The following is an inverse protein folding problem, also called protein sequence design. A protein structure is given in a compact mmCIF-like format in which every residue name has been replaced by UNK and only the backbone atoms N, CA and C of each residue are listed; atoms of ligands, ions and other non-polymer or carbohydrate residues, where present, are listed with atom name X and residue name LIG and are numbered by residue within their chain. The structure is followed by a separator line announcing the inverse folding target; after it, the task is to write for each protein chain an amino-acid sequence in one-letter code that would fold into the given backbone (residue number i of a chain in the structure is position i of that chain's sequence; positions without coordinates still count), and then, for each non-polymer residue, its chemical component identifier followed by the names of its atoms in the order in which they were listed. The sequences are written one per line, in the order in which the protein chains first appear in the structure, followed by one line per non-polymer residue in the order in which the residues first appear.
data_IF_308239209662
#
_entry.id   IF_308239209662
#
_cell.length_a   1.000
_cell.length_b   1.000
_cell.length_c   1.000
_cell.angle_alpha   90.00
_cell.angle_beta   90.00
_cell.angle_gamma   90.00
#
_symmetry.space_group_name_H-M   'P 1'
#
loop_
_entity.id
_entity.type
_entity.pdbx_description
1 polymer ?
#
# COMPACT_ATOMS: atom_id res chain seq x y z
N UNK A 1 0.79 39.20 -8.87
CA UNK A 1 1.59 38.46 -10.18
C UNK A 1 1.39 38.31 -10.99
N UNK A 2 1.92 37.71 -12.37
CA UNK A 2 1.25 36.94 -12.97
C UNK A 2 1.80 35.78 -12.86
N UNK A 3 1.12 34.41 -12.65
CA UNK A 3 1.32 33.23 -12.53
C UNK A 3 1.40 32.70 -14.17
N UNK A 4 2.15 31.84 -15.09
CA UNK A 4 2.17 31.78 -16.07
C UNK A 4 1.77 30.19 -15.78
N UNK A 5 0.19 30.03 -16.14
CA UNK A 5 0.47 28.33 -16.07
C UNK A 5 0.58 27.89 -17.62
N UNK A 6 1.43 27.30 -17.13
CA UNK A 6 2.31 26.35 -18.58
C UNK A 6 1.49 25.35 -19.01
N UNK A 7 0.36 25.87 -19.58
CA UNK A 7 -0.45 24.55 -19.89
C UNK A 7 0.33 23.46 -21.16
N UNK A 8 1.24 22.55 -20.43
CA UNK A 8 1.97 21.74 -21.16
C UNK A 8 0.89 20.42 -22.31
N UNK A 9 -0.15 20.84 -22.83
CA UNK A 9 -0.78 20.41 -24.04
C UNK A 9 0.10 19.48 -25.15
N UNK A 10 0.62 18.03 -24.97
CA UNK A 10 1.11 17.50 -25.60
C UNK A 10 1.79 16.11 -25.82
N UNK A 11 2.17 15.65 -24.10
CA UNK A 11 2.57 14.25 -24.37
C UNK A 11 1.49 13.06 -23.34
N UNK A 12 1.07 12.15 -23.70
CA UNK A 12 0.30 11.25 -22.69
C UNK A 12 1.98 10.39 -22.50
N UNK A 13 2.41 10.54 -21.02
CA UNK A 13 3.61 10.12 -20.66
C UNK A 13 3.09 8.53 -20.49
N UNK A 14 4.03 7.88 -20.44
CA UNK A 14 3.92 5.99 -20.17
C UNK A 14 2.61 6.34 -18.85
N UNK A 15 1.74 5.47 -18.43
CA UNK A 15 0.83 5.68 -17.43
C UNK A 15 1.56 5.03 -16.74
N UNK A 16 2.55 5.74 -15.76
CA UNK A 16 3.44 5.20 -14.33
C UNK A 16 2.74 4.37 -13.20
N UNK A 17 3.21 4.11 -12.09
CA UNK A 17 2.77 3.44 -11.34
C UNK A 17 2.85 4.54 -10.14
N UNK A 18 2.68 3.61 -9.30
CA UNK A 18 3.01 5.01 -7.72
C UNK A 18 4.65 5.05 -7.59
N UNK A 19 4.69 6.48 -7.47
CA UNK A 19 6.46 6.70 -7.53
C UNK A 19 6.15 7.71 -6.23
N UNK A 20 7.40 7.37 -5.38
CA UNK A 20 7.87 8.08 -4.27
C UNK A 20 9.31 8.79 -4.77
N UNK A 21 8.61 10.06 -4.07
CA UNK A 21 10.17 10.80 -4.05
C UNK A 21 10.53 11.68 -3.02
N UNK A 22 11.60 11.39 -1.86
CA UNK A 22 11.82 12.02 -0.88
C UNK A 22 13.39 12.20 -0.36
N UNK A 23 13.64 13.28 0.05
CA UNK A 23 15.28 13.17 0.87
C UNK A 23 15.09 13.46 1.91
N UNK A 24 15.93 12.57 2.43
CA UNK A 24 15.54 12.42 4.70
C UNK A 24 16.62 13.10 5.40
N UNK A 25 17.00 14.40 5.66
CA UNK A 25 18.05 14.44 6.77
C UNK A 25 17.88 14.30 8.39
N UNK A 26 18.61 12.67 8.68
CA UNK A 26 18.07 12.43 9.86
C UNK A 26 18.41 13.27 11.64
N UNK A 27 18.74 14.77 10.97
CA UNK A 27 18.83 16.01 11.44
C UNK A 27 17.41 16.64 11.82
N UNK A 28 16.79 16.54 11.19
CA UNK A 28 15.16 17.58 11.61
C UNK A 28 13.81 16.56 11.40
N UNK A 29 13.06 16.84 12.01
CA UNK A 29 11.90 15.97 12.58
C UNK A 29 10.76 15.58 11.37
N UNK A 30 11.03 16.56 10.14
CA UNK A 30 10.39 16.34 9.14
C UNK A 30 10.84 16.42 7.92
N UNK A 31 10.80 16.12 6.69
CA UNK A 31 11.22 15.80 5.38
C UNK A 31 9.96 15.83 4.42
N UNK A 32 10.27 16.91 3.45
CA UNK A 32 9.27 16.77 2.36
C UNK A 32 8.97 15.56 1.44
N UNK A 33 8.17 14.66 0.66
CA UNK A 33 7.44 13.95 -0.05
C UNK A 33 6.55 14.63 -1.09
N UNK A 34 7.01 13.73 -2.14
CA UNK A 34 6.09 13.72 -3.29
C UNK A 34 5.58 12.29 -4.01
N UNK A 35 4.44 11.69 -3.92
CA UNK A 35 3.99 10.79 -4.24
C UNK A 35 2.93 10.88 -5.19
N UNK A 36 3.31 10.11 -6.84
CA UNK A 36 2.34 10.68 -7.81
C UNK A 36 1.72 8.55 -8.37
N UNK A 37 0.59 9.40 -8.47
CA UNK A 37 0.12 7.54 -9.05
C UNK A 37 -0.79 8.11 -10.18
N UNK A 38 -0.02 7.16 -11.95
CA UNK A 38 -1.07 7.32 -12.83
C UNK A 38 -1.91 6.00 -13.06
N UNK A 39 -2.85 5.95 -13.64
CA UNK A 39 -2.85 4.75 -14.55
C UNK A 39 -4.30 5.21 -15.71
N UNK A 40 -3.98 4.75 -16.71
CA UNK A 40 -4.85 4.95 -18.30
C UNK A 40 -5.40 3.85 -18.54
N UNK A 41 -6.63 4.34 -18.82
CA UNK A 41 -7.95 3.00 -19.55
C UNK A 41 -8.38 3.27 -20.88
N UNK A 42 -8.14 2.65 -21.70
CA UNK A 42 -8.80 2.76 -23.23
C UNK A 42 -9.93 1.64 -23.46
N UNK A 43 -10.97 2.77 -23.46
CA UNK A 43 -12.31 1.65 -23.84
C UNK A 43 -11.70 1.74 -25.67
N UNK A 44 -11.84 0.78 -26.46
CA UNK A 44 -11.32 0.26 -27.48
C UNK A 44 -12.48 -0.35 -28.13
N UNK A 45 -12.85 0.23 -29.48
CA UNK A 45 -14.19 -0.17 -29.95
C UNK A 45 -14.04 -0.05 -31.89
N UNK A 46 -14.99 -0.73 -32.71
CA UNK A 46 -14.64 -1.02 -34.13
C UNK A 46 -15.18 0.46 -34.42
N UNK A 47 -13.94 1.27 -35.47
CA UNK A 47 -14.22 2.30 -35.85
C UNK A 47 -15.27 2.38 -36.77
N UNK A 48 -15.91 3.54 -36.65
CA UNK A 48 -17.16 4.21 -37.27
C UNK A 48 -18.35 3.14 -36.83
N UNK A 49 -18.34 2.48 -35.62
CA UNK A 49 -19.50 1.65 -34.60
C UNK A 49 -19.96 2.69 -33.89
N UNK A 50 -21.22 2.21 -33.35
CA UNK A 50 -21.72 3.34 -32.64
C UNK A 50 -21.37 3.73 -31.43
N UNK A 51 -19.79 2.75 -30.83
CA UNK A 51 -19.45 3.80 -29.55
C UNK A 51 -18.85 4.72 -29.68
N UNK A 52 -18.30 4.16 -31.38
CA UNK A 52 -17.56 5.23 -32.09
C UNK A 52 -18.10 6.92 -32.07
N UNK A 53 -19.07 6.59 -32.76
CA UNK A 53 -20.19 7.72 -33.24
C UNK A 53 -20.95 8.14 -32.02
N UNK A 54 -20.73 7.81 -30.75
CA UNK A 54 -21.07 8.19 -29.77
C UNK A 54 -19.83 9.09 -28.71
N UNK A 55 -18.61 8.85 -29.45
CA UNK A 55 -17.29 9.06 -28.28
C UNK A 55 -16.23 10.09 -29.36
N UNK A 56 -16.97 10.10 -30.41
CA UNK A 56 -16.00 10.92 -31.77
C UNK A 56 -15.98 12.27 -31.47
N UNK A 57 -14.76 13.29 -31.25
CA UNK A 57 -14.79 14.44 -30.82
C UNK A 57 -14.70 14.82 -29.11
N UNK A 58 -15.10 13.91 -28.61
CA UNK A 58 -15.00 13.64 -26.92
C UNK A 58 -13.84 13.90 -26.16
N UNK A 59 -13.93 15.18 -25.72
CA UNK A 59 -12.48 15.97 -24.87
C UNK A 59 -13.03 16.15 -23.36
N UNK A 60 -12.41 15.50 -22.12
CA UNK A 60 -13.17 16.47 -21.07
C UNK A 60 -11.65 16.49 -20.76
N UNK A 61 -11.49 17.02 -19.56
CA UNK A 61 -10.06 17.78 -18.68
C UNK A 61 -10.90 18.14 -17.33
N UNK A 62 -10.53 17.35 -15.99
CA UNK A 62 -10.92 17.67 -14.81
C UNK A 62 -9.75 17.69 -14.08
N UNK A 63 -9.77 19.12 -13.64
CA UNK A 63 -8.21 19.27 -12.97
C UNK A 63 -8.92 19.99 -11.84
N UNK A 64 -7.63 19.45 -10.52
CA UNK A 64 -8.44 20.28 -9.23
C UNK A 64 -7.05 20.37 -8.53
N UNK A 65 -6.73 20.82 -7.39
CA UNK A 65 -6.16 20.95 -6.48
C UNK A 65 -6.48 21.45 -4.83
N UNK A 66 -6.38 20.89 -3.95
CA UNK A 66 -6.48 21.03 -2.35
C UNK A 66 -5.38 21.15 -1.36
N UNK A 67 -5.37 21.96 -0.74
CA UNK A 67 -4.14 22.08 0.47
C UNK A 67 -4.64 21.63 1.78
N UNK A 68 -4.04 21.94 2.89
CA UNK A 68 -3.72 21.36 4.26
C UNK A 68 -4.71 21.99 5.22
N UNK A 69 -5.35 22.89 4.74
CA UNK A 69 -6.72 23.67 5.26
C UNK A 69 -8.30 22.85 4.94
N UNK A 70 -8.15 22.01 4.04
CA UNK A 70 -9.36 21.87 3.14
C UNK A 70 -9.54 19.88 4.28
N UNK A 71 -11.02 20.43 4.26
CA UNK A 71 -11.77 19.28 5.36
C UNK A 71 -11.54 17.36 4.63
N UNK A 72 -11.64 17.55 3.38
CA UNK A 72 -10.96 16.20 2.63
C UNK A 72 -10.18 15.95 2.66
N UNK A 73 -9.01 16.82 2.52
CA UNK A 73 -7.35 16.69 2.35
C UNK A 73 -7.16 16.58 4.14
N UNK A 74 -7.80 16.98 4.48
CA UNK A 74 -7.43 16.61 6.48
C UNK A 74 -7.91 15.46 6.78
N UNK A 75 -8.92 14.95 6.54
CA UNK A 75 -9.89 13.48 6.68
C UNK A 75 -8.45 12.04 5.62
N UNK A 76 -7.84 12.40 4.67
CA UNK A 76 -6.93 11.58 3.74
C UNK A 76 -5.85 11.70 4.15
N UNK A 77 -5.66 12.47 5.04
CA UNK A 77 -4.21 12.55 6.09
C UNK A 77 -4.75 11.79 7.20
N UNK A 78 -5.36 11.69 7.76
CA UNK A 78 -5.76 10.92 8.86
C UNK A 78 -5.95 9.61 8.18
N UNK A 79 -6.77 9.07 7.08
CA UNK A 79 -6.69 8.12 6.80
C UNK A 79 -5.73 7.16 6.22
N UNK A 80 -4.39 7.86 5.92
CA UNK A 80 -3.05 7.39 5.44
C UNK A 80 -2.37 7.48 6.88
N UNK A 81 -2.82 7.67 8.00
CA UNK A 81 -1.69 7.95 9.08
C UNK A 81 -2.61 6.42 9.98
N UNK A 82 -3.90 6.37 9.52
CA UNK A 82 -4.27 4.97 9.86
C UNK A 82 -3.35 4.16 8.97
N UNK A 83 -3.05 3.72 7.92
CA UNK A 83 -2.38 3.05 7.18
C UNK A 83 -1.00 2.84 7.44
N UNK A 84 -0.40 3.97 7.83
CA UNK A 84 1.11 3.78 8.43
C UNK A 84 0.85 2.70 9.30
N UNK A 85 0.01 3.58 10.72
CA UNK A 85 0.50 3.00 11.95
C UNK A 85 -0.21 1.24 11.91
N UNK A 86 -1.30 1.31 10.76
CA UNK A 86 -1.66 -0.72 10.49
C UNK A 86 -0.17 -1.59 10.15
N UNK A 87 0.60 -0.56 9.05
CA UNK A 87 1.31 -0.99 8.98
C UNK A 87 3.01 -1.09 10.03
N UNK A 88 2.67 -0.47 10.73
CA UNK A 88 3.46 -0.29 12.07
C UNK A 88 4.43 0.44 12.50
N UNK A 89 4.32 1.38 11.22
CA UNK A 89 5.64 2.76 11.29
C UNK A 89 5.07 4.01 12.16
N UNK A 90 5.92 4.41 13.24
CA UNK A 90 5.56 5.12 13.70
C UNK A 90 6.38 6.80 13.18
N UNK A 91 6.42 7.18 12.06
CA UNK A 91 6.18 8.15 11.73
C UNK A 91 4.41 8.27 10.98
N UNK A 92 4.09 9.54 10.16
CA UNK A 92 3.23 10.20 9.78
C UNK A 92 3.23 11.22 8.95
N UNK A 93 2.17 11.60 8.00
CA UNK A 93 1.93 12.48 7.30
C UNK A 93 1.39 13.80 8.01
N UNK A 94 2.27 14.83 7.81
CA UNK A 94 1.31 16.08 8.06
C UNK A 94 1.66 16.91 6.34
N UNK A 95 0.92 18.34 6.87
CA UNK A 95 1.01 19.21 5.96
C UNK A 95 0.27 18.28 4.38
N UNK A 96 -0.29 17.85 4.19
CA UNK A 96 -0.59 17.52 2.99
C UNK A 96 -1.87 17.98 1.87
N UNK A 97 -1.57 18.15 0.81
CA UNK A 97 -1.66 18.45 -0.30
C UNK A 97 -2.29 18.05 -1.61
N UNK A 98 -3.26 17.72 -2.07
CA UNK A 98 -3.52 17.12 -3.45
C UNK A 98 -3.74 17.70 -4.67
N UNK A 99 -2.91 17.24 -5.76
CA UNK A 99 -3.59 17.88 -7.26
C UNK A 99 -4.28 16.49 -7.80
N UNK A 100 -5.08 16.28 -8.72
CA UNK A 100 -5.92 15.47 -9.40
C UNK A 100 -6.26 15.92 -10.84
N UNK A 101 -6.22 14.89 -11.68
CA UNK A 101 -6.18 15.60 -12.83
C UNK A 101 -7.10 13.80 -13.76
N UNK A 102 -8.29 14.19 -14.55
CA UNK A 102 -9.04 13.12 -15.11
C UNK A 102 -9.10 13.83 -16.05
N UNK A 103 -8.48 12.86 -17.60
CA UNK A 103 -8.58 12.96 -18.73
C UNK A 103 -9.43 12.20 -19.57
N UNK A 104 -10.28 12.67 -20.50
CA UNK A 104 -11.12 11.79 -21.42
C UNK A 104 -10.76 11.88 -22.97
N UNK A 105 -9.81 11.69 -23.57
CA UNK A 105 -9.94 11.89 -25.39
C UNK A 105 -10.28 10.89 -26.00
N UNK A 106 -12.05 11.27 -26.76
CA UNK A 106 -12.37 10.15 -27.77
C UNK A 106 -11.36 9.98 -29.29
N UNK A 107 -11.22 8.79 -29.85
CA UNK A 107 -10.56 8.99 -31.24
C UNK A 107 -11.48 7.78 -31.89
N UNK A 108 -11.06 8.00 -33.43
CA UNK A 108 -11.64 7.07 -34.75
C UNK A 108 -11.99 5.14 -33.59
N UNK A 109 -10.91 5.09 -33.06
CA UNK A 109 -10.76 3.32 -32.56
C UNK A 109 -10.97 3.08 -31.20
N UNK A 110 -10.45 4.26 -30.69
CA UNK A 110 -10.63 4.13 -29.11
C UNK A 110 -10.52 5.14 -28.13
N UNK A 111 -10.89 5.45 -26.87
CA UNK A 111 -11.23 6.95 -26.29
C UNK A 111 -10.42 6.47 -25.07
N UNK A 112 -9.21 7.18 -24.45
CA UNK A 112 -8.36 7.29 -23.31
C UNK A 112 -8.90 7.93 -22.16
N UNK A 113 -8.70 7.22 -20.75
CA UNK A 113 -9.32 7.66 -19.52
C UNK A 113 -7.73 7.96 -18.84
N UNK A 114 -7.50 8.86 -18.33
CA UNK A 114 -6.45 8.69 -17.96
C UNK A 114 -6.64 9.81 -16.42
N UNK A 115 -5.93 9.23 -15.78
CA UNK A 115 -5.96 9.27 -14.22
C UNK A 115 -4.74 9.76 -13.40
N UNK A 116 -5.05 10.96 -12.68
CA UNK A 116 -3.63 10.99 -11.92
C UNK A 116 -4.06 11.26 -10.61
N UNK A 117 -3.20 11.54 -9.38
CA UNK A 117 -3.08 12.04 -8.73
C UNK A 117 -1.49 11.97 -8.26
N UNK A 118 -1.72 13.13 -7.45
CA UNK A 118 0.00 13.94 -6.63
C UNK A 118 -0.43 14.02 -5.14
N UNK A 119 0.30 13.33 -4.45
CA UNK A 119 -0.02 13.87 -3.12
C UNK A 119 1.64 14.63 -2.70
N UNK A 120 1.58 15.34 -1.94
CA UNK A 120 2.58 16.30 -1.69
C UNK A 120 2.56 16.75 0.21
N UNK A 121 3.58 16.89 1.02
CA UNK A 121 3.41 16.70 2.33
C UNK A 121 4.84 17.00 2.94
N UNK A 122 4.98 16.27 4.10
CA UNK A 122 5.99 16.00 4.73
C UNK A 122 5.89 14.80 5.39
N UNK A 123 6.76 13.89 5.64
CA UNK A 123 7.09 12.40 6.68
C UNK A 123 7.41 13.20 8.06
N UNK A 124 6.87 13.42 9.03
CA UNK A 124 7.27 13.40 10.25
C UNK A 124 7.45 12.40 11.02
N UNK A 125 8.44 12.81 12.12
CA UNK A 125 8.47 11.80 12.87
C UNK A 125 8.95 10.39 13.00
N UNK A 126 9.84 10.54 11.74
CA UNK A 126 10.57 8.99 10.84
C UNK A 126 11.91 9.21 11.80
N UNK A 127 12.20 9.61 12.48
CA UNK A 127 13.30 9.67 13.62
C UNK A 127 13.01 8.71 14.89
N UNK A 128 13.49 7.49 14.97
CA UNK A 128 12.82 6.49 16.10
C UNK A 128 13.82 6.61 17.26
N UNK A 129 14.88 6.54 17.07
CA UNK A 129 15.96 6.84 17.94
C UNK A 129 17.51 7.36 17.38
N UNK A 130 17.96 8.47 18.14
CA UNK A 130 18.94 9.12 17.50
C UNK A 130 20.30 9.02 19.28
N UNK A 131 21.90 8.68 18.82
CA UNK A 131 22.51 8.57 19.42
C UNK A 131 24.07 9.78 18.99
N UNK A 132 25.14 9.67 19.68
CA UNK A 132 26.01 10.48 19.26
C UNK A 132 27.03 9.81 17.95
N UNK A 133 26.60 8.82 17.16
CA UNK A 133 27.50 8.05 15.89
C UNK A 133 25.62 7.53 15.20
N UNK A 134 24.66 7.08 15.72
CA UNK A 134 23.99 6.38 15.08
C UNK A 134 22.49 7.25 14.92
N UNK A 135 21.76 7.39 13.38
CA UNK A 135 20.37 7.45 13.91
C UNK A 135 19.55 6.59 13.24
N UNK A 136 18.40 6.09 14.44
CA UNK A 136 17.51 4.63 13.75
C UNK A 136 16.24 5.20 12.70
N UNK A 137 16.16 5.36 11.29
CA UNK A 137 15.32 6.25 10.62
C UNK A 137 14.27 4.90 10.26
N UNK A 138 12.73 5.24 10.43
CA UNK A 138 12.03 4.46 10.05
C UNK A 138 11.47 4.25 8.46
N UNK A 139 11.01 3.63 7.71
CA UNK A 139 10.64 3.50 6.84
C UNK A 139 9.65 2.10 6.18
N UNK A 140 8.54 1.71 7.67
CA UNK A 140 7.80 1.49 6.76
C UNK A 140 6.75 2.04 6.40
N UNK A 141 6.49 3.80 6.59
CA UNK A 141 5.34 4.43 6.05
C UNK A 141 5.37 4.66 4.55
N UNK A 142 5.83 3.79 3.81
CA UNK A 142 6.54 3.60 2.04
C UNK A 142 4.79 3.41 1.30
N UNK A 143 4.10 2.91 2.00
CA UNK A 143 2.78 2.10 1.82
C UNK A 143 1.66 3.26 1.54
N UNK A 144 1.98 4.02 1.43
CA UNK A 144 0.54 5.40 1.22
C UNK A 144 -0.34 4.74 0.49
N UNK A 145 -1.27 4.04 0.75
CA UNK A 145 -2.74 3.29 -0.04
C UNK A 145 -3.55 3.27 1.05
N UNK A 146 -5.12 3.43 0.15
CA UNK A 146 -5.98 3.58 0.33
C UNK A 146 -7.38 3.19 -0.09
N UNK A 147 -8.10 2.60 0.48
CA UNK A 147 -9.29 1.71 -0.16
C UNK A 147 -10.55 2.82 -0.21
N UNK A 148 -11.16 2.37 -1.21
CA UNK A 148 -12.54 3.12 -0.84
C UNK A 148 -12.70 4.92 -1.50
N UNK A 149 -13.72 5.37 -1.33
CA UNK A 149 -13.56 6.76 -2.23
C UNK A 149 -12.88 8.36 -1.50
N UNK A 150 -11.98 9.01 -2.08
CA UNK A 150 -11.31 10.33 -1.72
C UNK A 150 -12.33 11.50 -2.21
N UNK A 151 -13.53 11.99 -1.92
CA UNK A 151 -13.98 12.88 -2.75
C UNK A 151 -13.57 14.48 -2.04
N UNK A 152 -12.75 15.36 -3.06
CA UNK A 152 -12.43 16.04 -3.03
C UNK A 152 -13.08 17.75 -3.35
N UNK A 153 -13.99 18.28 -3.39
CA UNK A 153 -14.95 19.26 -3.59
C UNK A 153 -15.82 18.62 -4.81
N UNK A 154 -16.26 17.43 -4.16
CA UNK A 154 -17.40 16.47 -4.73
C UNK A 154 -16.86 15.56 -5.88
N UNK A 155 -15.78 15.86 -5.90
CA UNK A 155 -15.23 14.67 -6.89
C UNK A 155 -14.33 13.34 -6.33
N UNK A 156 -14.72 12.34 -6.55
CA UNK A 156 -14.08 11.47 -5.83
C UNK A 156 -12.48 11.17 -7.12
N UNK A 157 -11.72 11.10 -6.41
CA UNK A 157 -9.97 11.17 -6.83
C UNK A 157 -9.73 9.75 -6.67
N UNK A 158 -10.13 8.93 -5.87
CA UNK A 158 -9.36 7.52 -5.86
C UNK A 158 -9.82 6.41 -6.72
N UNK A 159 -11.22 6.30 -6.91
CA UNK A 159 -12.02 5.69 -7.34
C UNK A 159 -12.16 5.47 -8.82
N UNK A 160 -11.68 5.42 -10.31
CA UNK A 160 -11.84 5.94 -11.69
C UNK A 160 -13.60 5.81 -12.01
N UNK A 161 -14.15 4.63 -11.36
CA UNK A 161 -15.28 4.25 -11.52
C UNK A 161 -16.34 5.79 -11.71
N UNK A 162 -16.56 6.33 -10.26
CA UNK A 162 -17.19 7.08 -9.77
C UNK A 162 -16.92 8.40 -10.44
N UNK A 163 -15.01 8.99 -10.97
CA UNK A 163 -15.51 9.86 -11.59
C UNK A 163 -16.50 9.69 -13.38
N UNK A 164 -16.13 8.72 -13.69
CA UNK A 164 -17.08 7.98 -14.68
C UNK A 164 -18.86 8.25 -14.44
N UNK A 165 -19.34 8.09 -13.29
CA UNK A 165 -20.23 7.85 -12.64
C UNK A 165 -20.85 9.61 -12.62
N UNK A 166 -19.79 10.71 -12.61
CA UNK A 166 -20.40 11.86 -12.10
C UNK A 166 -20.73 12.85 -13.38
N UNK A 167 -19.68 12.30 -14.13
CA UNK A 167 -19.09 13.53 -15.21
C UNK A 167 -19.33 12.25 -16.40
N UNK A 168 -19.41 10.52 -17.11
CA UNK A 168 -19.94 10.41 -18.34
C UNK A 168 -21.03 9.28 -17.66
N UNK A 169 -21.83 9.69 -17.37
CA UNK A 169 -22.67 8.40 -16.93
C UNK A 169 -23.24 7.50 -17.62
N UNK A 170 -23.46 8.34 -19.11
CA UNK A 170 -23.92 6.69 -20.26
C UNK A 170 -22.68 6.06 -20.57
N UNK A 171 -21.39 6.56 -20.07
CA UNK A 171 -20.43 4.90 -20.20
C UNK A 171 -20.63 4.26 -18.65
N UNK A 172 -20.55 4.96 -17.76
CA UNK A 172 -20.88 4.57 -16.17
C UNK A 172 -22.17 3.23 -16.13
N UNK A 173 -23.16 3.43 -17.01
CA UNK A 173 -24.21 2.74 -16.76
C UNK A 173 -23.97 1.77 -17.52
N UNK A 174 -23.11 1.43 -18.86
CA UNK A 174 -22.58 0.47 -19.63
C UNK A 174 -21.63 -0.43 -18.53
N UNK A 175 -20.60 -0.03 -18.33
CA UNK A 175 -19.66 -0.49 -16.88
C UNK A 175 -19.87 -1.26 -16.08
N UNK A 176 -21.02 -0.08 -15.03
CA UNK A 176 -20.83 -0.55 -13.23
C UNK A 176 -21.21 -2.03 -12.67
N UNK A 177 -22.09 -2.77 -13.97
CA UNK A 177 -22.28 -4.13 -13.07
C UNK A 177 -22.13 -5.22 -14.56
N UNK A 178 -20.46 -4.44 -14.65
CA UNK A 178 -19.66 -5.62 -15.70
C UNK A 178 -17.97 -5.41 -14.99
N UNK A 179 -17.06 -6.89 -15.40
CA UNK A 179 -15.94 -7.10 -15.15
C UNK A 179 -15.04 -5.42 -15.30
N UNK A 180 -15.34 -5.07 -16.19
CA UNK A 180 -15.13 -3.58 -16.67
C UNK A 180 -15.37 -2.35 -15.88
N UNK A 181 -16.03 -2.34 -15.02
CA UNK A 181 -16.67 -1.85 -14.22
C UNK A 181 -15.99 -2.05 -12.54
N UNK A 182 -15.89 -3.83 -12.60
CA UNK A 182 -14.58 -3.68 -11.43
C UNK A 182 -13.08 -3.18 -11.91
N UNK A 183 -12.65 -3.32 -12.37
CA UNK A 183 -10.96 -2.67 -13.01
C UNK A 183 -11.52 -1.65 -12.93
N UNK A 184 -12.26 -0.79 -12.86
CA UNK A 184 -12.72 0.70 -13.25
C UNK A 184 -12.92 1.14 -11.17
N UNK A 185 -13.06 -0.10 -10.45
CA UNK A 185 -13.19 -0.12 -9.48
C UNK A 185 -12.01 0.16 -8.55
N UNK A 186 -11.11 -0.61 -8.97
CA UNK A 186 -9.92 -0.82 -8.22
C UNK A 186 -9.36 0.85 -7.97
N UNK A 187 -8.72 0.90 -6.33
CA UNK A 187 -8.29 2.62 -6.13
C UNK A 187 -7.24 3.10 -7.16
N UNK A 188 -6.85 4.01 -7.27
CA UNK A 188 -5.97 5.09 -7.72
C UNK A 188 -4.88 4.86 -6.55
N UNK A 189 -5.03 5.32 -5.53
CA UNK A 189 -4.15 5.66 -4.09
C UNK A 189 -3.61 3.89 -3.63
N UNK A 190 -2.77 3.73 -4.60
CA UNK A 190 -2.26 2.61 -3.71
C UNK A 190 -0.61 2.35 -3.87
N UNK A 191 -0.27 2.29 -3.11
CA UNK A 191 1.76 2.09 -3.01
C UNK A 191 2.00 1.26 -2.05
N UNK A 192 1.66 0.05 -2.22
CA UNK A 192 1.48 -0.72 -1.33
C UNK A 192 2.47 -1.94 -1.93
N UNK A 193 3.02 -2.40 -2.96
CA UNK A 193 4.03 -2.80 -3.73
C UNK A 193 5.65 -2.43 -3.53
N UNK A 194 5.24 -0.48 -2.40
CA UNK A 194 6.72 0.38 -2.30
C UNK A 194 7.13 -0.55 -1.17
N UNK A 195 5.71 -1.09 -0.09
CA UNK A 195 6.41 -1.42 1.25
C UNK A 195 6.61 -2.55 1.05
N UNK A 196 6.02 -3.83 -0.33
CA UNK A 196 6.46 -4.91 0.42
C UNK A 196 7.38 -5.45 -0.76
N UNK A 197 8.30 -4.48 -1.34
CA UNK A 197 9.53 -4.69 -2.47
C UNK A 197 10.46 -4.28 -1.01
N UNK A 198 11.14 -5.24 -0.68
CA UNK A 198 11.87 -4.74 0.49
C UNK A 198 13.18 -4.02 0.20
N UNK A 199 13.53 -3.26 1.31
CA UNK A 199 14.83 -2.13 0.82
C UNK A 199 15.94 -2.91 0.34
N UNK A 200 16.44 -4.08 0.33
CA UNK A 200 17.44 -4.86 0.38
C UNK A 200 17.53 -5.44 -1.30
N UNK A 201 16.71 -5.54 -1.85
CA UNK A 201 16.21 -5.74 -3.20
C UNK A 201 16.10 -4.33 -4.34
N UNK A 202 16.23 -2.78 -3.94
CA UNK A 202 15.93 -1.92 -4.27
C UNK A 202 17.84 -1.47 -4.57
N UNK A 203 18.02 -0.75 -5.41
CA UNK A 203 19.39 -0.82 -6.18
C UNK A 203 19.88 0.65 -5.34
N UNK A 204 21.03 0.10 -4.31
CA UNK A 204 21.88 1.08 -3.60
C UNK A 204 22.64 1.69 -3.91
N UNK A 205 22.74 3.32 -3.96
CA UNK A 205 23.82 4.12 -4.37
C UNK A 205 24.59 4.56 -2.82
N UNK A 206 25.50 5.09 -2.94
CA UNK A 206 26.59 5.88 -2.00
C UNK A 206 27.24 7.07 -2.74
N UNK A 207 26.91 8.08 -2.33
CA UNK A 207 28.11 9.62 -2.45
C UNK A 207 28.72 9.60 -1.63
N UNK A 208 30.43 9.41 -1.30
CA UNK A 208 31.30 9.58 -0.35
C UNK A 208 31.76 11.07 -0.52
N UNK A 209 31.37 11.96 -1.83
CA UNK A 209 31.84 13.21 -2.22
C UNK A 209 31.04 14.17 -2.02
N UNK A 210 29.57 14.28 -2.05
CA UNK A 210 28.71 15.14 -1.88
C UNK A 210 29.32 16.45 -2.81
N UNK A 211 29.87 16.00 -4.18
CA UNK A 211 30.03 17.05 -5.30
C UNK A 211 28.59 16.81 -6.11
N UNK A 212 27.84 17.74 -6.23
CA UNK A 212 26.18 18.09 -7.04
C UNK A 212 26.50 18.73 -7.73
N UNK A 213 27.59 18.40 -9.04
CA UNK A 213 27.73 18.58 -10.23
C UNK A 213 26.28 18.17 -11.18
N UNK A 214 26.66 16.38 -10.94
CA UNK A 214 25.91 15.79 -11.51
C UNK A 214 24.67 15.67 -10.84
N UNK A 215 24.38 15.25 -9.59
CA UNK A 215 22.95 15.20 -9.02
C UNK A 215 21.96 16.06 -9.13
N UNK A 216 21.92 17.79 -9.68
CA UNK A 216 20.90 18.34 -9.83
C UNK A 216 19.98 18.27 -11.02
N UNK A 217 20.62 16.75 -11.55
CA UNK A 217 19.62 16.21 -12.85
C UNK A 217 18.61 15.23 -12.14
N UNK A 218 18.53 14.44 -10.43
CA UNK A 218 18.03 13.73 -9.95
C UNK A 218 17.28 14.69 -8.93
N UNK A 219 17.14 15.48 -8.10
CA UNK A 219 16.39 16.51 -7.24
C UNK A 219 16.52 17.07 -6.46
N UNK A 220 18.63 16.64 -5.95
CA UNK A 220 18.81 16.32 -4.74
C UNK A 220 19.11 18.23 -4.47
N UNK A 221 18.61 18.56 -3.06
CA UNK A 221 18.51 19.74 -2.87
C UNK A 221 20.09 20.18 -2.54
N UNK A 222 20.71 22.10 -2.57
CA UNK A 222 21.12 22.68 -2.95
C UNK A 222 21.80 22.85 -1.12
N UNK A 223 21.32 22.12 -0.37
CA UNK A 223 21.32 22.62 1.47
C UNK A 223 22.42 20.98 2.01
N UNK A 224 22.30 20.44 0.93
CA UNK A 224 22.91 18.92 1.29
C UNK A 224 24.73 18.47 0.51
N UNK A 225 24.39 19.94 -0.54
CA UNK A 225 26.33 19.96 -0.76
C UNK A 225 27.29 19.74 0.34
N UNK A 226 28.23 18.67 -0.73
CA UNK A 226 29.46 18.43 0.72
C UNK A 226 29.03 17.51 1.55
N UNK A 227 27.65 17.13 1.76
CA UNK A 227 27.32 15.81 2.57
C UNK A 227 27.61 14.41 2.18
N UNK A 228 27.55 12.96 2.28
CA UNK A 228 27.14 12.00 2.47
C UNK A 228 26.25 11.72 2.29
N UNK A 229 26.06 10.82 1.01
CA UNK A 229 24.42 10.20 0.96
C UNK A 229 24.27 8.75 0.54
N UNK A 230 23.50 8.52 1.72
CA UNK A 230 23.07 6.84 0.86
C UNK A 230 21.54 6.78 -0.12
N UNK A 231 21.42 6.56 -1.27
CA UNK A 231 20.08 6.59 -1.61
C UNK A 231 19.35 5.22 -2.18
N UNK A 232 18.75 4.81 -2.51
CA UNK A 232 17.41 3.55 -2.85
C UNK A 232 17.00 4.07 -3.77
N UNK A 233 17.03 3.19 -5.23
CA UNK A 233 16.25 3.12 -6.09
C UNK A 233 15.51 1.92 -6.33
N UNK A 234 13.84 2.20 -6.66
CA UNK A 234 13.43 0.99 -7.62
C UNK A 234 12.45 1.42 -8.36
N UNK A 235 12.25 1.00 -9.43
CA UNK A 235 11.63 1.22 -11.21
C UNK A 235 12.41 1.94 -11.63
N UNK A 236 13.88 2.23 -11.33
CA UNK A 236 14.71 2.21 -12.52
C UNK A 236 14.78 1.66 -13.37
N UNK A 237 15.31 1.74 -14.60
CA UNK A 237 14.84 0.83 -15.56
C UNK A 237 16.41 -0.11 -15.66
N UNK A 238 16.69 -1.47 -14.57
CA UNK A 238 17.88 -1.52 -14.74
C UNK A 238 17.97 -2.93 -15.54
N UNK A 239 19.38 -3.45 -15.92
CA UNK A 239 18.93 -5.03 -16.43
C UNK A 239 18.89 -5.92 -15.93
N UNK A 240 18.73 -5.94 -14.93
CA UNK A 240 18.52 -7.13 -13.89
C UNK A 240 16.85 -7.04 -13.11
N UNK A 241 16.34 -5.62 -13.03
CA UNK A 241 14.80 -6.20 -12.65
C UNK A 241 13.71 -5.73 -13.74
N UNK A 242 13.24 -6.72 -14.47
CA UNK A 242 12.48 -6.77 -14.82
C UNK A 242 11.14 -5.96 -14.52
N UNK A 243 10.88 -4.37 -14.67
CA UNK A 243 9.51 -4.13 -14.44
C UNK A 243 8.51 -4.94 -15.09
N UNK A 244 7.45 -4.77 -14.17
CA UNK A 244 6.12 -5.69 -15.21
C UNK A 244 4.78 -4.29 -14.96
N UNK A 245 4.89 -4.06 -16.22
CA UNK A 245 3.15 -3.34 -17.06
C UNK A 245 2.42 -4.47 -16.08
N UNK A 246 1.42 -3.52 -15.29
CA UNK A 246 -0.33 -4.18 -15.08
C UNK A 246 -0.92 -3.98 -15.84
N UNK A 247 -1.50 -5.14 -16.67
CA UNK A 247 -2.60 -4.89 -17.49
C UNK A 247 -3.55 -5.80 -17.15
N UNK A 248 -5.07 -4.73 -17.14
CA UNK A 248 -6.20 -5.81 -17.09
C UNK A 248 -7.43 -5.35 -18.25
N UNK A 249 -7.82 -6.78 -18.47
CA UNK A 249 -8.96 -6.20 -19.84
C UNK A 249 -10.22 -6.87 -19.44
N UNK A 250 -11.22 -6.41 -19.96
CA UNK A 250 -12.52 -7.14 -19.98
C UNK A 250 -13.55 -6.47 -21.01
N UNK A 251 -14.17 -7.52 -22.05
CA UNK A 251 -15.16 -7.04 -22.98
C UNK A 251 -16.35 -6.83 -22.60
N UNK A 252 -17.19 -5.94 -22.75
CA UNK A 252 -18.50 -5.31 -22.99
C UNK A 252 -18.77 -5.82 -23.93
N UNK A 253 -20.05 -6.56 -23.54
CA UNK A 253 -20.82 -7.21 -24.69
C UNK A 253 -22.20 -7.64 -24.84
N UNK A 254 -22.83 -7.24 -26.06
CA UNK A 254 -24.28 -6.84 -25.92
C UNK A 254 -25.41 -6.15 -25.16
N UNK A 255 -24.48 -5.21 -25.01
CA UNK A 255 -24.97 -3.59 -24.11
C UNK A 255 -26.45 -2.82 -25.14
N UNK A 256 -26.94 -2.07 -24.20
CA UNK A 256 -27.62 -1.27 -25.06
C UNK A 256 -28.24 -0.15 -24.28
N UNK A 257 -27.62 1.41 -24.53
CA UNK A 257 -27.99 2.48 -23.66
C UNK A 257 -28.95 3.58 -24.68
N UNK A 258 -29.77 4.22 -23.85
CA UNK A 258 -30.53 4.86 -24.36
C UNK A 258 -30.04 6.01 -25.66
N UNK A 259 -28.71 6.72 -25.29
CA UNK A 259 -27.79 7.72 -25.74
C UNK A 259 -26.81 6.79 -27.47
N UNK A 260 -26.99 5.85 -27.29
CA UNK A 260 -26.25 5.05 -28.00
C UNK A 260 -27.05 4.49 -29.04
N UNK A 261 -27.35 4.56 -30.30
CA UNK A 261 -28.09 3.37 -31.29
C UNK A 261 -27.57 2.41 -31.38
N UNK A 262 -28.18 0.76 -31.09
CA UNK A 262 -28.14 -0.27 -31.49
C UNK A 262 -27.56 -0.88 -30.06
N UNK A 263 -26.53 -1.47 -30.55
CA UNK A 263 -26.41 -2.73 -29.88
C UNK A 263 -24.44 -2.56 -29.48
N UNK A 264 -24.36 -2.31 -28.35
CA UNK A 264 -22.76 -1.89 -27.64
C UNK A 264 -21.87 -3.30 -27.38
N UNK A 265 -20.86 -3.29 -28.05
CA UNK A 265 -20.05 -4.06 -27.57
C UNK A 265 -18.50 -3.13 -27.66
N UNK A 266 -17.51 -3.34 -26.81
CA UNK A 266 -16.07 -3.02 -27.04
C UNK A 266 -15.57 -3.87 -25.95
N UNK A 267 -14.20 -3.44 -25.97
CA UNK A 267 -13.26 -4.13 -25.02
C UNK A 267 -12.33 -2.74 -24.35
N UNK A 268 -12.53 -2.80 -22.43
CA UNK A 268 -11.66 -2.09 -21.91
C UNK A 268 -10.28 -2.76 -21.55
N UNK A 269 -9.35 -1.93 -21.86
CA UNK A 269 -7.78 -2.45 -21.12
C UNK A 269 -7.09 -1.05 -20.42
N UNK A 270 -6.99 -1.49 -19.26
CA UNK A 270 -6.44 -1.03 -18.55
C UNK A 270 -4.85 -0.87 -18.11
N UNK A 271 -4.25 -0.11 -18.31
CA UNK A 271 -2.92 -0.41 -18.18
C UNK A 271 -1.91 1.03 -17.05
N UNK A 272 -1.14 0.41 -15.91
CA UNK A 272 -0.36 0.92 -15.08
C UNK A 272 0.93 0.48 -15.57
N UNK A 273 2.16 0.97 -15.20
CA UNK A 273 3.38 0.56 -15.25
C UNK A 273 3.67 -0.04 -13.51
N UNK A 274 5.34 -0.43 -13.80
CA UNK A 274 5.67 -0.53 -12.94
C UNK A 274 5.65 0.57 -11.77
N UNK A 275 5.40 0.26 -10.06
CA UNK A 275 5.76 1.22 -9.28
C UNK A 275 7.00 1.61 -9.07
N UNK A 276 7.33 2.97 -8.84
CA UNK A 276 9.10 3.44 -8.52
C UNK A 276 9.26 4.12 -7.13
N UNK A 277 10.23 4.02 -6.44
CA UNK A 277 10.04 4.89 -5.54
C UNK A 277 12.07 5.32 -5.32
N UNK A 278 12.32 6.68 -5.06
CA UNK A 278 13.44 6.93 -4.86
C UNK A 278 13.64 7.76 -3.15
N UNK A 279 14.78 7.14 -2.38
CA UNK A 279 14.73 7.57 -0.97
C UNK A 279 16.24 7.94 -0.65
N UNK A 280 16.46 9.05 -0.86
CA UNK A 280 17.91 9.45 -0.39
C UNK A 280 17.93 10.06 1.41
N UNK A 281 18.85 9.45 1.57
CA UNK A 281 19.17 9.73 3.56
C UNK A 281 20.39 10.50 3.07
N UNK A 282 20.66 11.16 4.22
CA UNK A 282 21.82 12.12 4.66
C UNK A 282 22.73 11.18 5.80
N UNK A 283 23.74 10.97 5.10
CA UNK A 283 24.67 9.89 6.03
C UNK A 283 24.48 8.35 5.02
N UNK A 284 26.16 7.81 5.91
CA UNK A 284 25.46 6.64 5.16
C UNK A 284 24.80 5.31 5.72
N UNK A 285 23.36 4.93 4.91
CA UNK A 285 22.70 4.53 5.79
C UNK A 285 22.94 2.70 5.37
N UNK A 286 22.65 1.87 6.32
CA UNK A 286 22.75 0.38 6.26
C UNK A 286 21.13 -0.32 6.41
N UNK A 287 20.42 -1.24 6.21
CA UNK A 287 18.85 -1.58 6.24
C UNK A 287 19.11 -2.81 7.50
N UNK A 288 18.66 -2.77 8.70
CA UNK A 288 17.92 -3.69 9.59
C UNK A 288 16.28 -3.14 9.80
N UNK A 289 15.80 -4.59 10.39
CA UNK A 289 14.21 -4.76 10.68
C UNK A 289 14.21 -4.57 12.29
N UNK A 290 13.37 -3.65 12.78
CA UNK A 290 12.83 -3.72 13.84
C UNK A 290 11.22 -3.88 14.17
N UNK A 291 11.11 -4.96 15.28
CA UNK A 291 9.65 -5.36 15.05
C UNK A 291 8.90 -5.79 14.10
N UNK A 292 9.56 -5.99 13.12
CA UNK A 292 9.20 -6.29 11.71
C UNK A 292 8.78 -5.27 10.65
N UNK A 293 8.92 -4.31 11.26
CA UNK A 293 9.32 -2.89 10.45
C UNK A 293 10.65 -2.91 9.51
N UNK A 294 11.25 -2.40 8.27
CA UNK A 294 12.33 -2.01 7.75
C UNK A 294 13.12 -0.68 8.28
N UNK A 295 14.32 -0.43 8.80
CA UNK A 295 15.00 0.56 9.30
C UNK A 295 15.70 1.10 8.62
N UNK A 296 16.67 2.17 8.31
CA UNK A 296 17.74 2.53 8.16
C UNK A 296 18.50 2.84 9.46
N UNK A 297 19.82 2.29 9.70
CA UNK A 297 20.84 2.53 10.83
C UNK A 297 21.78 3.86 9.96
N UNK A 298 21.44 4.84 10.41
CA UNK A 298 22.39 6.22 9.80
C UNK A 298 23.74 6.62 10.36
N UNK A 299 25.17 6.55 9.89
CA UNK A 299 26.15 7.41 10.17
C UNK A 299 26.47 8.44 9.46
N UNK A 300 27.01 9.71 10.50
CA UNK A 300 27.71 11.00 9.31
C UNK A 300 28.81 10.47 8.37
N UNK A 301 29.16 9.75 8.61
CA UNK A 301 30.33 8.98 7.90
C UNK A 301 30.22 7.49 7.12
N UNK A 302 31.60 7.12 6.05
CA UNK A 302 31.34 5.86 5.99
C UNK A 302 32.23 5.22 6.94
N UNK A 303 31.92 4.05 7.17
CA UNK A 303 32.69 2.96 7.99
C UNK A 303 34.30 2.92 7.26
N UNK A 304 34.78 2.46 8.18
CA UNK A 304 36.09 2.14 7.45
C UNK A 304 36.38 0.97 6.70
N UNK A 305 36.81 1.04 5.44
CA UNK A 305 37.27 -0.11 4.60
C UNK A 305 35.88 -0.71 3.98
N UNK A 306 34.66 0.84 4.07
CA UNK A 306 33.80 0.36 2.81
C UNK A 306 34.22 0.75 1.35
N UNK A 307 33.68 0.06 0.80
CA UNK A 307 34.09 -0.10 -1.00
C UNK A 307 34.90 -0.60 -0.91
N UNK A 308 36.32 -1.47 -0.03
CA UNK A 308 37.22 -2.20 -0.25
C UNK A 308 37.10 -3.10 -0.93
N UNK A 309 37.79 -3.67 -1.93
CA UNK A 309 37.29 -5.18 -2.84
C UNK A 309 37.80 -6.19 -2.10
N UNK A 310 38.85 -6.66 -1.00
CA UNK A 310 40.05 -7.07 -0.31
C UNK A 310 39.06 -7.45 1.15
N UNK A 311 37.95 -6.67 1.44
CA UNK A 311 37.50 -6.70 2.85
C UNK A 311 36.40 -7.73 2.90
N UNK A 312 35.77 -7.84 1.59
CA UNK A 312 34.14 -8.50 1.29
C UNK A 312 32.98 -8.36 2.20
N UNK A 313 32.96 -8.54 3.64
CA UNK A 313 31.95 -8.75 4.60
C UNK A 313 31.80 -7.18 4.69
N UNK A 314 30.51 -6.66 5.14
CA UNK A 314 29.94 -5.19 5.63
C UNK A 314 30.92 -4.98 6.98
N UNK A 315 31.38 -4.52 7.76
CA UNK A 315 31.79 -3.98 8.63
C UNK A 315 31.33 -4.22 9.86
N UNK A 316 31.66 -5.46 11.02
CA UNK A 316 30.64 -6.15 12.16
C UNK A 316 30.36 -4.86 13.21
N UNK A 317 30.95 -3.76 13.25
CA UNK A 317 30.47 -2.77 14.42
C UNK A 317 29.34 -2.36 13.23
N UNK A 318 28.59 -2.55 12.29
CA UNK A 318 27.48 -1.67 11.58
C UNK A 318 26.43 -2.62 12.82
N UNK A 319 26.58 -4.15 12.36
CA UNK A 319 25.60 -4.68 12.87
C UNK A 319 25.24 -4.84 14.02
N UNK A 320 26.46 -4.99 14.96
CA UNK A 320 26.21 -4.77 16.25
C UNK A 320 25.87 -3.31 17.31
N UNK A 321 25.83 -2.35 16.39
CA UNK A 321 25.52 -1.01 16.83
C UNK A 321 24.13 -1.18 16.18
N UNK A 322 23.92 -1.57 15.22
CA UNK A 322 22.22 -1.59 14.86
C UNK A 322 21.55 -2.41 15.68
N UNK A 323 21.97 -3.49 16.17
CA UNK A 323 21.33 -4.76 17.41
C UNK A 323 21.08 -3.59 18.46
N UNK A 324 22.27 -2.95 18.56
CA UNK A 324 22.46 -2.34 20.15
C UNK A 324 21.17 -1.26 20.30
N UNK A 325 20.81 -0.38 18.94
CA UNK A 325 20.50 0.70 18.92
C UNK A 325 18.63 -0.36 18.87
N UNK A 326 18.51 -0.85 18.29
CA UNK A 326 17.43 -1.48 17.94
C UNK A 326 16.49 -2.44 19.06
N UNK A 327 17.50 -2.42 19.99
CA UNK A 327 16.72 -2.84 21.56
C UNK A 327 16.70 -1.60 22.26
N UNK A 328 17.05 -0.84 22.11
CA UNK A 328 16.66 0.66 22.37
C UNK A 328 15.01 1.35 21.95
N UNK A 329 15.62 1.15 20.06
CA UNK A 329 14.24 1.27 19.56
C UNK A 329 12.92 0.68 19.95
N UNK A 330 13.51 -0.25 19.96
CA UNK A 330 11.86 -1.66 20.53
C UNK A 330 11.30 -1.02 21.76
N UNK A 331 11.97 -0.79 22.93
CA UNK A 331 11.44 0.17 23.53
C UNK A 331 10.70 1.38 23.63
N UNK A 332 11.22 2.40 22.87
CA UNK A 332 10.52 3.42 22.06
C UNK A 332 9.31 2.93 21.32
N UNK A 333 9.79 2.93 20.29
CA UNK A 333 8.58 2.33 19.35
C UNK A 333 7.63 1.55 20.04
N UNK A 334 7.35 0.59 21.26
CA UNK A 334 6.49 0.11 22.01
C UNK A 334 5.88 1.30 22.78
N UNK A 335 6.19 1.94 23.42
CA UNK A 335 6.10 3.39 23.85
C UNK A 335 5.14 3.89 23.58
N UNK A 336 5.28 4.41 22.18
CA UNK A 336 4.82 5.14 21.00
C UNK A 336 3.81 4.41 20.42
N UNK A 337 3.93 3.30 19.77
CA UNK A 337 2.68 2.10 19.38
C UNK A 337 1.59 2.29 20.57
N UNK A 338 1.95 1.58 21.63
CA UNK A 338 1.19 1.72 22.81
C UNK A 338 0.55 2.73 23.86
N UNK A 339 0.80 3.73 23.32
CA UNK A 339 0.56 5.38 23.16
C UNK A 339 -0.88 5.71 22.46
N UNK A 340 -0.56 4.96 21.17
CA UNK A 340 -1.15 5.64 19.85
C UNK A 340 -2.28 4.27 20.05
N UNK A 341 -2.36 3.13 20.17
CA UNK A 341 -3.18 2.46 20.85
C UNK A 341 -4.26 2.30 21.31
N UNK A 342 -3.71 3.25 22.86
CA UNK A 342 -4.57 3.58 23.80
C UNK A 342 -5.47 4.64 23.79
N UNK A 343 -5.27 5.78 22.79
CA UNK A 343 -5.69 6.83 22.24
C UNK A 343 -6.80 6.92 21.14
N UNK A 344 -6.43 5.17 20.12
CA UNK A 344 -7.36 4.69 19.49
C UNK A 344 -9.17 3.97 20.08
N UNK A 345 -10.01 4.53 19.95
CA UNK A 345 -11.51 4.44 20.42
C UNK A 345 -11.85 2.83 20.22
N UNK A 346 -11.15 2.14 20.73
CA UNK A 346 -10.90 0.36 21.04
C UNK A 346 -12.79 0.04 22.09
N UNK A 347 -13.44 0.21 21.07
CA UNK A 347 -14.96 -0.36 22.07
C UNK A 347 -15.92 -0.02 21.62
N UNK A 348 -17.06 -0.97 21.41
CA UNK A 348 -18.11 -0.96 20.90
C UNK A 348 -19.32 0.78 21.72
N UNK A 349 -19.24 1.48 21.28
CA UNK A 349 -19.82 2.55 21.53
C UNK A 349 -21.33 2.80 21.73
N UNK A 350 -21.63 1.07 21.99
CA UNK A 350 -23.48 1.02 22.33
C UNK A 350 -23.72 0.85 23.29
N UNK A 351 -23.68 0.57 24.65
CA UNK A 351 -24.06 0.29 25.95
C UNK A 351 -22.94 0.76 27.04
N UNK A 352 -23.72 1.62 28.14
CA UNK A 352 -23.12 2.16 29.15
C UNK A 352 -22.82 0.80 29.86
N UNK A 353 -21.86 0.63 30.39
CA UNK A 353 -21.44 -1.00 31.41
C UNK A 353 -22.54 -0.83 32.61
N UNK A 354 -23.20 0.51 33.52
CA UNK A 354 -23.63 0.37 33.98
C UNK A 354 -25.06 0.84 33.78
N UNK A 355 -25.73 0.25 32.26
CA UNK A 355 -26.69 -0.41 32.55
C UNK A 355 -27.25 -2.03 31.70
N UNK A 356 -25.79 -2.72 32.09
CA UNK A 356 -26.23 -4.06 32.39
C UNK A 356 -26.31 -4.86 33.92
N UNK A 357 -27.77 -5.26 33.54
CA UNK A 357 -28.24 -6.15 35.21
C UNK A 357 -27.97 -7.17 34.69
N UNK A 358 -27.04 -7.99 35.17
CA UNK A 358 -27.33 -9.17 36.02
C UNK A 358 -28.11 -10.55 36.13
N UNK A 359 -28.99 -10.85 35.83
CA UNK A 359 -30.44 -11.58 35.88
C UNK A 359 -29.90 -13.45 36.20
N UNK A 360 -30.35 -14.43 37.49
CA UNK A 360 -30.14 -15.26 37.77
C UNK A 360 -30.74 -16.20 37.21
N UNK A 361 -30.34 -16.96 36.52
CA UNK A 361 -31.63 -18.02 35.86
C UNK A 361 -31.38 -19.60 36.38
N UNK A 362 -32.74 -19.84 36.85
CA UNK A 362 -32.67 -20.93 37.89
C UNK A 362 -32.54 -21.05 39.48
N UNK A 363 -33.42 -21.36 40.03
CA UNK A 363 -33.28 -21.92 41.55
C UNK A 363 -34.10 -23.09 41.41
N UNK A 364 -33.48 -24.44 40.93
CA UNK A 364 -34.28 -25.66 41.21
C UNK A 364 -33.08 -26.83 41.97
N UNK A 365 -33.41 -27.43 42.72
CA UNK A 365 -33.05 -28.89 42.80
C UNK A 365 -31.59 -29.11 42.99
N UNK A 366 -30.60 -28.27 43.96
CA UNK A 366 -29.59 -29.05 44.07
C UNK A 366 -28.51 -29.52 43.42
N UNK A 367 -27.93 -28.84 42.51
CA UNK A 367 -26.81 -28.79 41.30
C UNK A 367 -25.82 -27.52 41.27
N UNK A 368 -24.54 -27.84 40.72
CA UNK A 368 -23.21 -26.60 39.87
C UNK A 368 -23.69 -25.22 40.14
N UNK A 369 -23.07 -24.60 40.31
CA UNK A 369 -23.52 -23.27 40.01
C UNK A 369 -22.44 -22.80 38.65
N UNK A 370 -23.07 -22.59 37.62
CA UNK A 370 -22.27 -21.88 36.66
C UNK A 370 -22.29 -20.47 36.67
N UNK A 371 -21.07 -19.55 36.64
CA UNK A 371 -21.48 -18.41 36.51
C UNK A 371 -21.44 -17.87 35.29
N UNK A 372 -22.73 -18.48 34.31
CA UNK A 372 -23.09 -17.93 32.63
C UNK A 372 -24.18 -17.62 33.29
N UNK A 373 -24.50 -16.24 34.24
CA UNK A 373 -25.04 -14.92 33.93
C UNK A 373 -25.07 -14.52 32.73
N UNK A 374 -26.68 -14.22 31.81
CA UNK A 374 -27.06 -13.59 30.51
C UNK A 374 -26.99 -12.00 31.07
N UNK A 375 -26.26 -11.01 30.48
CA UNK A 375 -26.09 -9.84 30.86
C UNK A 375 -27.63 -9.11 29.97
N UNK A 376 -28.59 -8.98 30.73
CA UNK A 376 -29.62 -7.88 30.06
C UNK A 376 -29.15 -6.59 30.18
N UNK A 377 -29.93 -5.69 29.22
CA UNK A 377 -30.31 -4.08 29.70
C UNK A 377 -31.16 -3.94 30.35
N UNK A 378 -31.06 -2.96 31.26
CA UNK A 378 -31.85 -1.87 32.18
C UNK A 378 -32.89 -1.76 31.84
N UNK A 379 -34.19 -2.62 31.96
CA UNK A 379 -35.66 -2.18 31.07
C UNK A 379 -36.17 -0.32 31.98
N UNK A 380 -35.77 0.20 30.60
CA UNK A 380 -36.51 1.52 30.31
C UNK A 380 -37.55 1.08 29.40
N UNK A 381 -39.17 0.57 29.61
CA UNK A 381 -40.45 0.34 28.51
C UNK A 381 -40.70 1.96 28.72
N UNK A 382 -39.61 2.27 26.62
CA UNK A 382 -40.26 3.03 25.91
C UNK A 382 -39.33 2.48 24.77
N UNK A 383 -39.30 1.95 23.82
CA UNK A 383 -38.24 1.78 22.22
C UNK A 383 -39.28 0.89 21.77
N UNK A 384 -39.45 1.32 20.50
CA UNK A 384 -40.40 0.74 19.60
C UNK A 384 -40.00 -0.70 19.05
N UNK A 385 -40.56 -1.78 18.88
CA UNK A 385 -40.15 -2.79 18.10
C UNK A 385 -39.72 -2.66 16.57
N UNK A 386 -38.65 -2.86 16.43
CA UNK A 386 -38.42 -2.86 15.04
C UNK A 386 -37.86 -4.47 14.63
N UNK A 387 -38.61 -5.58 14.05
CA UNK A 387 -38.64 -6.91 14.08
C UNK A 387 -37.98 -7.09 12.85
N UNK A 388 -37.03 -8.04 13.75
CA UNK A 388 -35.72 -9.20 12.50
C UNK A 388 -36.45 -10.01 12.22
N UNK A 389 -36.29 -10.47 10.86
CA UNK A 389 -36.92 -10.95 9.52
C UNK A 389 -35.84 -12.92 9.56
N UNK A 390 -35.43 -13.29 10.67
CA UNK A 390 -34.35 -14.38 10.47
C UNK A 390 -34.67 -15.68 11.30
N UNK A 391 -35.78 -15.59 12.24
CA UNK A 391 -35.41 -17.17 13.20
C UNK A 391 -37.10 -17.97 12.84
N UNK A 392 -36.51 -18.72 11.71
CA UNK A 392 -37.17 -20.03 11.29
C UNK A 392 -35.59 -20.74 10.64
N UNK A 393 -34.90 -21.49 11.07
CA UNK A 393 -34.51 -23.00 10.71
C UNK A 393 -33.86 -23.22 12.04
N UNK A 394 -33.87 -24.54 11.81
CA UNK A 394 -33.44 -25.45 13.03
C UNK A 394 -32.28 -25.99 13.25
N UNK A 395 -31.59 -26.68 13.98
CA UNK A 395 -30.31 -26.55 14.34
C UNK A 395 -29.78 -28.54 13.59
N UNK A 396 -28.58 -28.44 13.51
CA UNK A 396 -27.75 -29.76 12.78
C UNK A 396 -28.03 -30.73 14.08
N UNK A 397 -27.59 -31.81 14.12
CA UNK A 397 -27.06 -33.24 14.78
C UNK A 397 -25.16 -33.03 14.97
N UNK A 398 -24.60 -33.87 16.08
CA UNK A 398 -23.44 -33.99 16.16
C UNK A 398 -23.76 -35.51 16.52
N UNK A 399 -21.83 -36.57 17.45
CA UNK A 399 -20.56 -35.47 17.35
C UNK A 399 -19.38 -35.82 16.15
N UNK A 400 -18.52 -36.98 16.59
CA UNK A 400 -17.59 -37.63 17.86
C UNK A 400 -16.37 -36.77 18.50
N UNK A 401 -15.97 -38.11 18.95
CA UNK A 401 -15.32 -37.81 20.01
C UNK A 401 -13.50 -37.91 19.95
N UNK A 402 -12.71 -37.36 20.43
CA UNK A 402 -11.27 -37.56 20.51
C UNK A 402 -10.41 -38.44 21.66
N UNK A 403 -9.59 -38.66 22.28
CA UNK A 403 -7.95 -38.09 22.06
C UNK A 403 -7.00 -39.28 21.70
N UNK A 404 -5.75 -39.00 22.49
CA UNK A 404 -4.76 -37.41 22.94
C UNK A 404 -3.57 -37.52 22.10
N UNK A 405 -2.80 -36.60 22.20
CA UNK A 405 -0.92 -36.01 22.17
C UNK A 405 0.06 -36.37 23.04
N UNK A 406 0.95 -35.72 22.64
CA UNK A 406 1.32 -34.91 23.18
C UNK A 406 3.30 -34.91 22.65
N UNK A 407 3.08 -32.96 23.03
CA UNK A 407 4.56 -31.80 23.07
C UNK A 407 5.59 -32.35 21.54
N UNK A 408 6.32 -31.06 20.98
CA UNK A 408 6.32 -29.75 21.92
C UNK A 408 7.18 -29.05 20.77
N UNK A 409 6.75 -27.99 20.50
CA UNK A 409 7.69 -26.55 20.62
C UNK A 409 8.74 -26.69 19.59
N UNK A 410 9.02 -25.83 18.45
CA UNK A 410 10.03 -25.31 17.87
C UNK A 410 9.94 -24.56 16.43
N UNK A 411 10.45 -23.45 16.39
CA UNK A 411 10.33 -22.42 15.30
C UNK A 411 11.10 -22.41 13.99
N UNK A 412 10.82 -21.74 12.46
CA UNK A 412 11.34 -21.67 11.97
C UNK A 412 11.52 -22.33 10.95
N UNK A 413 11.07 -21.74 9.63
CA UNK A 413 11.29 -22.53 8.34
C UNK A 413 12.50 -22.69 8.23
N UNK A 414 13.38 -23.86 7.50
CA UNK A 414 14.93 -24.03 6.67
C UNK A 414 14.78 -23.67 5.38
N UNK A 415 15.16 -22.51 4.70
CA UNK A 415 16.35 -22.68 3.56
C UNK A 415 17.17 -23.37 3.91
N UNK A 416 17.46 -24.08 3.22
CA UNK A 416 18.81 -25.00 3.10
C UNK A 416 19.90 -25.12 1.78
N UNK A 417 20.52 -24.13 1.79
CA UNK A 417 22.01 -24.39 1.64
C UNK A 417 22.52 -25.66 1.83
N UNK A 418 23.36 -26.73 1.59
CA UNK A 418 23.68 -27.54 1.80
C UNK A 418 25.05 -27.31 2.66
N UNK A 419 24.78 -27.33 3.93
CA UNK A 419 26.35 -27.84 5.06
C UNK A 419 26.17 -28.79 5.69
N UNK A 420 26.54 -29.59 5.41
CA UNK A 420 27.39 -31.12 5.50
C UNK A 420 26.36 -32.06 6.88
N UNK A 421 25.60 -32.66 6.86
CA UNK A 421 25.05 -33.78 7.36
C UNK A 421 23.80 -34.35 7.65
N UNK A 422 23.65 -35.44 6.61
CA UNK A 422 22.81 -36.45 6.62
C UNK A 422 20.86 -35.70 5.51
N UNK A 423 21.01 -37.45 5.07
CA UNK A 423 19.62 -36.74 3.79
C UNK A 423 18.94 -36.47 3.93
N UNK A 424 17.93 -35.80 2.98
CA UNK A 424 16.70 -35.27 3.11
C UNK A 424 16.10 -35.44 1.87
N UNK A 425 15.37 -36.25 1.28
CA UNK A 425 14.73 -36.80 0.05
C UNK A 425 13.21 -35.51 -0.04
N UNK A 426 13.16 -35.04 -1.60
CA UNK A 426 12.49 -34.00 -1.88
C UNK A 426 11.20 -34.79 -1.78
N UNK A 427 9.85 -34.54 -1.59
CA UNK A 427 8.69 -34.74 -1.51
C UNK A 427 8.04 -33.52 -3.08
N UNK A 428 7.81 -34.89 -4.03
CA UNK A 428 7.16 -34.32 -5.10
C UNK A 428 5.62 -34.07 -5.32
N UNK A 429 4.77 -34.43 -3.99
CA UNK A 429 3.72 -34.57 -3.85
C UNK A 429 2.75 -33.41 -3.01
N UNK A 430 3.46 -32.43 -2.89
CA UNK A 430 2.64 -31.19 -2.43
C UNK A 430 2.55 -30.37 -3.51
N UNK A 431 1.36 -30.27 -4.03
CA UNK A 431 1.32 -29.21 -5.14
C UNK A 431 1.29 -27.32 -4.80
N UNK A 432 2.37 -26.62 -4.96
CA UNK A 432 2.45 -25.31 -5.11
C UNK A 432 3.49 -25.17 -5.59
N UNK A 433 5.02 -25.09 -5.02
CA UNK A 433 6.30 -24.65 -5.04
C UNK A 433 7.57 -25.22 -5.39
N UNK A 434 7.35 -26.10 -6.03
CA UNK A 434 8.68 -26.96 -6.50
C UNK A 434 9.38 -26.43 -7.95
N UNK A 435 10.57 -25.72 -7.62
CA UNK A 435 11.93 -25.74 -8.83
C UNK A 435 12.37 -26.58 -8.90
N UNK A 436 11.60 -27.39 -10.34
CA UNK A 436 12.52 -28.80 -10.73
C UNK A 436 13.54 -28.61 -11.72
N UNK A 437 14.64 -28.45 -10.66
CA UNK A 437 16.22 -28.51 -11.46
C UNK A 437 16.85 -30.05 -11.49
N UNK A 438 17.78 -30.24 -12.24
CA UNK A 438 18.40 -31.36 -12.45
C UNK A 438 18.55 -32.40 -11.08
N UNK A 439 19.18 -31.76 -9.73
CA UNK A 439 19.10 -32.31 -8.78
C UNK A 439 17.88 -33.03 -8.09
N UNK A 440 16.35 -32.51 -8.74
CA UNK A 440 15.22 -33.10 -7.71
C UNK A 440 14.64 -34.50 -8.68
N UNK A 441 14.90 -35.90 -7.95
CA UNK A 441 14.58 -36.45 -8.16
C UNK A 441 13.07 -36.73 -9.12
N UNK A 442 12.07 -36.42 -9.11
CA UNK A 442 10.65 -36.28 -9.51
C UNK A 442 10.59 -36.61 -10.83
N UNK A 443 9.38 -37.95 -11.17
CA UNK A 443 9.56 -38.26 -12.83
C UNK A 443 8.87 -37.07 -13.30
N UNK A 444 9.44 -36.92 -14.62
CA UNK A 444 9.07 -35.99 -15.93
C UNK A 444 7.45 -35.28 -16.39
N UNK A 445 6.45 -36.55 -15.96
CA UNK A 445 4.92 -36.02 -16.25
C UNK A 445 4.62 -35.30 -14.94
N UNK A 446 5.44 -34.94 -13.39
CA UNK A 446 5.04 -33.74 -12.63
C UNK A 446 5.12 -32.66 -13.26
N UNK A 447 6.40 -32.21 -13.76
CA UNK A 447 7.46 -30.99 -13.72
C UNK A 447 6.49 -30.50 -15.27
N UNK A 448 5.93 -29.78 -15.20
CA UNK A 448 5.32 -29.01 -16.37
C UNK A 448 5.51 -27.07 -16.14
N UNK A 449 6.73 -26.91 -17.22
CA UNK A 449 6.71 -25.30 -17.26
C UNK A 449 5.50 -24.89 -18.13
#
# INVERSE_FOLDING_TARGET
MLIACLLAAGAVAPALGAQLEIELDPNVDSAPFKMTYQRTAFIEYEPGGNVAAFLDGTKMALEGAAGPEDLAVQRLAANLNEKIRSDRSVASVDNLSVEYGFYMTGRDANTSLDFRVVLTGNIVEYVIVQDQQKTLVDLGWRGLSLDGPVVIDGVDVNIPLNMLRDHEPAIYELVRDTDAGSILSMPLINADFILEMPMASWHFLFDPTGIIEDSKKVGLSDELAGRVISGWSMGTSDIFIRQVEREWSATVDGGSHPAIPGEVSYDLVARQAADSGNIDIVGFGSLDMLDGVEIAGVTAEAPEGFGDPATGDFPVFIIYGMAGMAAVGGGAFFMFSNRALKNEKRGQQGIDPGLLVSHQTSAASGGYRTNRGEAHLRDFADYQQTRSYYDEAGPPPAQDILPPAPASAGDTACACAVSAGMDSECDCQMRGSCLCDAACGCPAETCRG
#
